data_IF_322495770988
#
_entry.id   IF_322495770988
#
_cell.length_a   1.000
_cell.length_b   1.000
_cell.length_c   1.000
_cell.angle_alpha   90.00
_cell.angle_beta   90.00
_cell.angle_gamma   90.00
#
_symmetry.space_group_name_H-M   'P 1'
#
loop_
_entity.id
_entity.type
_entity.pdbx_description
1 polymer ?
#
# COMPACT_ATOMS: atom_id res chain seq x y z
N UNK A 1 3.14 -33.86 -32.84
CA UNK A 1 1.71 -34.08 -31.41
C UNK A 1 2.01 -32.55 -30.78
N UNK A 2 0.67 -32.02 -31.09
CA UNK A 2 0.64 -30.56 -30.83
C UNK A 2 0.47 -30.30 -29.12
N UNK A 3 1.64 -29.74 -28.32
CA UNK A 3 0.54 -29.57 -26.93
C UNK A 3 -0.14 -28.27 -27.33
N UNK A 4 -1.63 -27.97 -26.33
CA UNK A 4 -2.12 -27.09 -26.54
C UNK A 4 -2.18 -26.30 -25.11
N UNK A 5 -1.63 -24.92 -25.52
CA UNK A 5 -1.57 -24.02 -24.06
C UNK A 5 -3.14 -23.75 -23.78
N UNK A 6 -3.58 -24.33 -23.38
CA UNK A 6 -4.64 -23.67 -22.09
C UNK A 6 -4.64 -22.66 -21.54
N UNK A 7 -4.41 -21.45 -22.26
CA UNK A 7 -4.49 -20.48 -21.62
C UNK A 7 -5.90 -19.94 -20.92
N UNK A 8 -6.41 -19.92 -19.49
CA UNK A 8 -7.75 -19.57 -18.98
C UNK A 8 -7.90 -17.96 -19.21
N UNK A 9 -8.96 -17.99 -20.03
CA UNK A 9 -9.40 -16.31 -20.37
C UNK A 9 -10.33 -15.77 -19.12
N UNK A 10 -9.55 -15.04 -18.73
CA UNK A 10 -10.20 -14.85 -17.11
C UNK A 10 -11.04 -13.39 -17.75
N UNK A 11 -12.18 -14.11 -18.16
CA UNK A 11 -13.59 -13.14 -17.92
C UNK A 11 -13.71 -11.79 -16.84
N UNK A 12 -13.24 -10.99 -17.17
CA UNK A 12 -13.21 -9.45 -16.28
C UNK A 12 -14.62 -8.94 -16.79
N UNK A 13 -15.95 -9.71 -15.86
CA UNK A 13 -17.00 -8.26 -15.79
C UNK A 13 -16.78 -6.74 -15.75
N UNK A 14 -17.28 -5.73 -16.20
CA UNK A 14 -17.20 -4.20 -16.05
C UNK A 14 -17.68 -4.48 -14.37
N UNK A 15 -16.97 -3.44 -13.80
CA UNK A 15 -17.76 -3.31 -12.21
C UNK A 15 -18.73 -2.13 -12.56
N UNK A 16 -19.62 -3.00 -11.93
CA UNK A 16 -21.28 -2.02 -11.86
C UNK A 16 -21.30 -1.50 -10.65
N UNK A 17 -20.74 -0.39 -10.39
CA UNK A 17 -21.00 1.12 -9.36
C UNK A 17 -22.28 0.63 -8.83
N UNK A 18 -22.87 -0.13 -7.68
CA UNK A 18 -24.25 0.11 -7.58
C UNK A 18 -24.69 1.48 -6.44
N UNK A 19 -24.57 2.49 -6.71
CA UNK A 19 -24.90 3.57 -6.09
C UNK A 19 -25.81 3.23 -4.85
N UNK A 20 -25.08 3.00 -3.73
CA UNK A 20 -25.77 2.83 -2.30
C UNK A 20 -25.93 3.93 -1.70
N UNK A 21 -27.47 4.72 -2.00
CA UNK A 21 -27.82 5.83 -1.12
C UNK A 21 -27.18 5.76 0.32
N UNK A 22 -26.26 6.69 0.53
CA UNK A 22 -26.29 7.34 2.06
C UNK A 22 -26.93 7.37 2.80
N UNK A 23 -27.46 6.74 3.65
CA UNK A 23 -27.93 7.15 5.26
C UNK A 23 -27.26 8.08 5.96
N UNK A 24 -27.85 9.11 6.06
CA UNK A 24 -26.75 10.14 6.65
C UNK A 24 -25.65 10.27 7.86
N UNK A 25 -24.72 9.47 7.56
CA UNK A 25 -24.10 10.18 8.61
C UNK A 25 -23.67 11.36 9.42
N UNK A 26 -23.98 11.74 10.27
CA UNK A 26 -23.41 13.13 11.20
C UNK A 26 -21.76 13.29 11.03
N UNK A 27 -21.26 14.40 10.06
CA UNK A 27 -20.00 14.14 10.06
C UNK A 27 -19.37 14.20 11.32
N UNK A 28 -18.21 13.43 11.91
CA UNK A 28 -17.89 12.89 12.90
C UNK A 28 -16.42 14.33 12.99
N UNK A 29 -17.25 15.39 13.96
CA UNK A 29 -16.26 16.68 14.00
C UNK A 29 -15.03 16.29 14.77
N UNK A 30 -14.17 15.25 14.94
CA UNK A 30 -13.54 14.80 15.32
C UNK A 30 -12.59 13.96 14.87
N UNK A 31 -12.41 13.61 13.87
CA UNK A 31 -11.64 13.47 12.34
C UNK A 31 -11.25 14.86 11.43
N UNK A 32 -11.11 15.77 12.06
CA UNK A 32 -10.14 16.45 12.14
C UNK A 32 -8.58 16.27 11.56
N UNK A 33 -7.43 16.82 10.47
CA UNK A 33 -6.55 16.33 10.54
C UNK A 33 -5.90 16.31 11.84
N UNK A 34 -5.95 15.73 12.53
CA UNK A 34 -5.33 15.36 14.32
C UNK A 34 -4.38 14.88 14.25
N UNK A 35 -2.92 15.60 14.13
CA UNK A 35 -1.69 14.73 13.50
C UNK A 35 -1.41 14.62 15.49
N UNK A 36 -1.20 13.64 16.07
CA UNK A 36 -0.84 13.10 17.16
C UNK A 36 1.19 12.76 16.54
N UNK A 37 2.14 13.38 16.57
CA UNK A 37 3.39 13.40 16.48
C UNK A 37 3.98 11.82 17.21
N UNK A 38 3.16 11.00 16.59
CA UNK A 38 3.95 9.17 17.16
C UNK A 38 4.54 9.11 16.21
N UNK A 39 5.93 8.66 16.00
CA UNK A 39 6.79 7.75 15.60
C UNK A 39 6.63 7.48 14.11
N UNK A 40 6.77 8.80 13.31
CA UNK A 40 7.18 8.89 11.85
C UNK A 40 8.82 8.49 11.78
N UNK A 41 8.58 7.34 11.12
CA UNK A 41 10.12 6.78 10.62
C UNK A 41 9.96 5.53 9.90
N UNK A 42 8.75 5.09 9.17
CA UNK A 42 9.23 4.30 7.83
C UNK A 42 9.23 4.35 6.75
N UNK A 43 9.27 5.72 6.01
CA UNK A 43 9.47 6.30 4.62
C UNK A 43 11.17 6.89 4.51
N UNK A 44 11.83 6.67 3.93
CA UNK A 44 11.23 5.42 2.69
C UNK A 44 11.34 3.88 2.62
N UNK A 45 11.77 3.35 3.64
CA UNK A 45 11.39 2.50 3.77
C UNK A 45 10.25 1.18 3.83
N UNK A 46 9.43 2.25 3.91
CA UNK A 46 8.15 1.60 3.95
C UNK A 46 6.85 1.97 2.26
N UNK A 47 7.81 2.31 1.38
CA UNK A 47 7.33 2.87 0.09
C UNK A 47 7.45 1.63 -0.41
N UNK A 48 6.72 0.80 -0.76
CA UNK A 48 6.23 -0.36 -1.09
C UNK A 48 5.70 -0.37 -2.78
N UNK A 49 5.65 -1.18 -3.58
CA UNK A 49 4.83 -1.24 -4.88
C UNK A 49 4.81 -3.20 -4.88
N UNK A 50 3.41 -2.98 -5.91
CA UNK A 50 3.11 -4.58 -6.38
C UNK A 50 3.87 -5.01 -7.08
N UNK A 51 4.16 -6.12 -7.05
CA UNK A 51 5.37 -7.14 -7.75
C UNK A 51 3.86 -8.40 -8.36
N UNK A 52 4.29 -8.93 -10.06
CA UNK A 52 3.62 -10.15 -10.49
C UNK A 52 4.53 -11.42 -11.04
N UNK A 53 6.17 -11.00 -10.62
CA UNK A 53 7.09 -11.75 -11.23
C UNK A 53 7.62 -12.57 -9.99
N UNK A 54 8.39 -14.00 -10.37
CA UNK A 54 8.87 -14.87 -9.12
C UNK A 54 10.31 -14.59 -9.98
N UNK A 55 10.34 -13.99 -11.18
CA UNK A 55 12.13 -14.27 -11.80
C UNK A 55 11.92 -12.89 -12.69
N UNK A 56 12.52 -12.15 -12.19
CA UNK A 56 12.97 -10.85 -12.39
C UNK A 56 13.96 -10.69 -13.75
N UNK A 57 13.50 -9.92 -14.49
CA UNK A 57 14.37 -9.59 -15.94
C UNK A 57 15.48 -8.94 -15.21
N UNK A 58 16.85 -8.91 -16.36
CA UNK A 58 17.78 -8.39 -15.77
C UNK A 58 17.50 -6.50 -15.56
N UNK A 59 18.04 -6.57 -14.51
CA UNK A 59 17.94 -4.70 -14.16
C UNK A 59 16.49 -4.23 -13.72
N UNK A 60 15.34 -5.35 -13.69
CA UNK A 60 14.27 -4.69 -13.24
C UNK A 60 14.34 -4.23 -11.93
N UNK A 61 14.98 -5.33 -10.67
CA UNK A 61 14.92 -5.02 -8.97
C UNK A 61 15.27 -3.78 -9.08
N UNK A 62 16.83 -3.56 -9.77
CA UNK A 62 17.50 -2.30 -9.99
C UNK A 62 16.79 -0.70 -10.03
N UNK A 63 15.82 -1.44 -10.88
CA UNK A 63 14.69 0.18 -11.57
C UNK A 63 13.82 0.54 -10.72
N UNK A 64 13.63 -0.71 -9.69
CA UNK A 64 12.60 -0.70 -8.69
C UNK A 64 12.84 0.31 -7.21
N UNK A 65 14.27 -0.33 -7.08
CA UNK A 65 15.04 0.05 -5.92
C UNK A 65 15.33 1.71 -6.51
N UNK A 66 15.97 1.88 -7.57
CA UNK A 66 15.97 3.56 -8.45
C UNK A 66 14.97 4.36 -8.27
N UNK A 67 13.34 3.51 -8.33
CA UNK A 67 12.24 4.96 -7.97
C UNK A 67 12.06 4.90 -6.54
N UNK A 68 13.19 4.57 -5.37
CA UNK A 68 13.25 4.54 -4.29
C UNK A 68 12.69 3.52 -3.66
N UNK A 69 11.54 2.46 -4.17
CA UNK A 69 11.05 1.59 -3.50
C UNK A 69 12.11 0.65 -2.82
N UNK A 70 11.55 0.26 -1.66
CA UNK A 70 12.38 -0.49 -0.37
C UNK A 70 11.37 -1.65 0.32
N UNK A 71 10.00 -2.03 -0.39
CA UNK A 71 9.45 -2.95 -0.37
C UNK A 71 9.02 -3.13 -1.78
N UNK A 72 8.43 -4.61 -2.01
CA UNK A 72 7.71 -5.24 -2.68
C UNK A 72 6.64 -5.99 -2.05
N UNK A 73 5.69 -6.08 -2.32
CA UNK A 73 4.14 -7.19 -2.30
C UNK A 73 3.74 -8.08 -3.27
N UNK A 74 3.95 -9.57 -2.96
CA UNK A 74 3.87 -9.97 -4.06
C UNK A 74 2.51 -11.37 -3.74
N UNK A 75 2.09 -11.97 -4.14
CA UNK A 75 1.70 -13.45 -4.23
C UNK A 75 2.00 -14.47 -3.88
N UNK A 76 2.24 -14.87 -2.62
CA UNK A 76 2.85 -16.18 -2.36
C UNK A 76 1.86 -17.44 -2.45
N UNK A 77 1.76 -18.08 -3.62
CA UNK A 77 0.61 -18.86 -4.14
C UNK A 77 0.52 -19.90 -4.10
N UNK A 78 -0.50 -20.44 -2.66
CA UNK A 78 -0.35 -22.02 -2.35
C UNK A 78 -0.11 -23.38 -3.21
N UNK A 79 -1.00 -22.77 -4.40
CA UNK A 79 -1.29 -23.83 -5.13
C UNK A 79 0.47 -24.17 -6.20
N UNK A 80 0.79 -23.50 -6.43
CA UNK A 80 2.20 -22.90 -6.96
C UNK A 80 3.37 -23.68 -6.05
N UNK A 81 3.34 -23.60 -5.01
CA UNK A 81 4.26 -24.17 -4.21
C UNK A 81 4.04 -25.04 -3.15
N UNK A 82 2.70 -25.92 -3.45
CA UNK A 82 2.26 -27.14 -2.90
C UNK A 82 1.25 -27.69 -3.64
N UNK A 83 2.44 -28.83 -4.82
CA UNK A 83 1.60 -29.45 -6.19
C UNK A 83 1.66 -30.93 -5.89
N UNK A 84 2.04 -31.16 -4.29
CA UNK A 84 1.61 -32.50 -3.88
C UNK A 84 1.73 -32.33 -2.31
N UNK A 85 0.49 -33.08 -1.70
CA UNK A 85 0.04 -32.59 -0.43
C UNK A 85 1.44 -32.98 0.73
N UNK A 86 1.73 -31.71 1.15
CA UNK A 86 2.49 -31.64 2.11
C UNK A 86 4.28 -31.78 1.84
N UNK A 87 3.69 -31.49 0.71
CA UNK A 87 5.62 -31.36 -0.02
C UNK A 87 5.46 -29.61 -0.77
N UNK A 88 6.52 -29.07 -0.46
CA UNK A 88 6.54 -27.69 -0.33
C UNK A 88 7.56 -27.83 -1.38
N UNK A 89 8.08 -26.17 -2.44
CA UNK A 89 8.47 -26.18 -3.00
C UNK A 89 8.42 -24.38 -2.88
N UNK A 90 9.29 -23.97 -2.70
CA UNK A 90 9.48 -22.03 -2.57
C UNK A 90 10.86 -21.89 -3.40
N UNK A 91 11.55 -22.66 -4.01
CA UNK A 91 12.73 -22.05 -4.71
C UNK A 91 12.16 -21.17 -6.19
N UNK A 92 10.90 -20.97 -6.53
CA UNK A 92 10.58 -19.99 -7.47
C UNK A 92 11.10 -18.22 -6.28
N UNK A 93 10.57 -18.63 -5.41
CA UNK A 93 10.51 -17.06 -4.44
C UNK A 93 11.83 -16.95 -3.74
N UNK A 94 12.55 -18.42 -3.66
CA UNK A 94 14.18 -18.10 -3.07
C UNK A 94 14.87 -16.92 -4.13
N UNK A 95 14.77 -17.85 -5.84
CA UNK A 95 15.03 -16.55 -6.40
C UNK A 95 14.79 -15.31 -6.96
N UNK A 96 13.57 -14.98 -6.14
CA UNK A 96 13.07 -13.75 -6.15
C UNK A 96 13.80 -12.83 -4.89
N UNK A 97 13.67 -13.71 -3.76
CA UNK A 97 14.26 -12.98 -2.50
C UNK A 97 15.96 -13.00 -2.45
N UNK A 98 16.47 -13.74 -3.72
CA UNK A 98 17.97 -13.46 -3.75
C UNK A 98 18.13 -12.10 -4.34
N UNK A 99 17.34 -11.84 -5.55
CA UNK A 99 17.56 -10.91 -6.32
C UNK A 99 16.99 -9.33 -5.44
N UNK A 100 15.71 -9.48 -4.53
CA UNK A 100 15.43 -8.05 -3.89
C UNK A 100 16.39 -8.55 -2.63
N UNK A 101 17.48 -8.75 -1.98
CA UNK A 101 18.27 -8.76 -1.36
C UNK A 101 19.41 -8.20 -1.73
N UNK A 102 19.56 -7.82 -2.61
CA UNK A 102 20.78 -7.16 -3.49
C UNK A 102 20.63 -6.02 -3.25
N UNK A 103 19.29 -5.04 -3.17
CA UNK A 103 18.79 -3.68 -3.32
C UNK A 103 18.55 -3.61 -1.52
N UNK A 104 18.05 -4.51 -1.15
CA UNK A 104 17.55 -4.48 0.47
C UNK A 104 16.35 -3.88 0.48
N UNK A 105 16.11 -4.56 -0.75
CA UNK A 105 14.07 -4.61 -0.95
C UNK A 105 13.46 -5.55 -0.01
N UNK A 106 12.32 -4.96 0.87
CA UNK A 106 11.79 -6.15 1.90
C UNK A 106 10.75 -6.72 1.03
N UNK A 107 9.75 -7.88 1.34
CA UNK A 107 9.03 -8.48 0.93
C UNK A 107 7.72 -8.55 2.14
N UNK A 108 6.50 -7.91 1.47
CA UNK A 108 5.29 -8.51 1.82
C UNK A 108 4.72 -9.92 0.78
N UNK A 109 4.36 -11.02 1.28
CA UNK A 109 4.38 -12.10 0.73
C UNK A 109 2.30 -12.50 1.45
N UNK A 110 1.82 -12.03 0.21
CA UNK A 110 0.59 -12.76 0.65
C UNK A 110 -0.02 -14.06 0.36
N UNK A 111 -0.37 -14.27 1.84
CA UNK A 111 -0.88 -15.94 1.87
C UNK A 111 -2.09 -16.26 0.91
N UNK A 112 -1.93 -16.80 -0.17
CA UNK A 112 -2.91 -16.90 -1.20
C UNK A 112 -3.33 -18.12 -2.34
N UNK A 113 -4.01 -18.34 -3.05
CA UNK A 113 -5.31 -18.48 -2.71
C UNK A 113 -5.90 -19.69 -2.05
N UNK A 114 -7.01 -20.41 -3.14
CA UNK A 114 -6.46 -21.60 -2.63
C UNK A 114 -5.83 -22.78 -3.31
N UNK A 115 -5.79 -23.94 -3.07
CA UNK A 115 -5.16 -25.31 -3.45
C UNK A 115 -6.26 -26.45 -4.63
N UNK A 116 -5.63 -26.71 -5.78
CA UNK A 116 -6.44 -28.11 -6.26
C UNK A 116 -6.44 -29.30 -5.35
N UNK A 117 -5.64 -29.63 -4.73
CA UNK A 117 -5.51 -30.42 -4.13
C UNK A 117 -6.47 -30.46 -2.69
N UNK A 118 -7.40 -29.12 -2.30
CA UNK A 118 -7.89 -29.28 -1.17
C UNK A 118 -9.07 -28.32 -1.74
N UNK A 119 -10.35 -28.84 -1.48
CA UNK A 119 -11.69 -28.58 -1.35
C UNK A 119 -11.67 -27.93 -3.29
N UNK A 120 -11.18 -28.35 -4.15
CA UNK A 120 -11.38 -28.26 -5.43
C UNK A 120 -10.82 -26.67 -5.80
N UNK A 121 -9.41 -26.27 -4.99
CA UNK A 121 -9.06 -25.03 -5.25
C UNK A 121 -10.22 -23.87 -5.03
N UNK A 122 -11.28 -24.16 -4.18
CA UNK A 122 -11.72 -23.17 -3.17
C UNK A 122 -10.64 -22.43 -2.36
N UNK A 123 -11.48 -20.94 -1.54
CA UNK A 123 -10.56 -20.78 -0.40
C UNK A 123 -10.67 -21.68 0.67
N UNK A 124 -10.15 -21.12 1.82
CA UNK A 124 -9.63 -22.22 2.48
C UNK A 124 -11.08 -22.03 3.45
N UNK A 125 -12.27 -22.87 3.57
CA UNK A 125 -13.50 -23.15 3.87
C UNK A 125 -13.42 -24.45 5.05
N UNK A 126 -13.43 -25.41 4.61
CA UNK A 126 -13.30 -26.48 5.20
C UNK A 126 -12.04 -26.24 6.50
N UNK A 127 -12.37 -27.15 7.91
CA UNK A 127 -11.28 -27.45 8.80
C UNK A 127 -9.92 -27.95 8.33
N UNK A 128 -10.21 -29.31 7.23
CA UNK A 128 -8.76 -30.04 6.51
C UNK A 128 -8.52 -28.57 5.80
N UNK A 129 -8.85 -27.99 5.34
CA UNK A 129 -8.17 -26.92 3.90
C UNK A 129 -7.58 -25.78 4.80
N UNK A 130 -8.55 -25.51 5.91
CA UNK A 130 -7.58 -24.40 7.18
C UNK A 130 -6.18 -24.60 7.44
N UNK A 131 -6.51 -26.24 7.84
CA UNK A 131 -4.88 -26.76 8.70
C UNK A 131 -4.07 -26.76 7.98
N UNK A 132 -4.35 -27.35 6.37
CA UNK A 132 -3.78 -27.74 5.13
C UNK A 132 -2.70 -26.01 5.06
N UNK A 133 -3.49 -24.84 4.83
CA UNK A 133 -3.23 -23.82 4.69
C UNK A 133 -1.98 -23.19 5.78
N UNK A 134 -2.71 -23.86 6.63
CA UNK A 134 -1.69 -23.04 7.88
C UNK A 134 -0.49 -23.86 8.14
N UNK A 135 -0.72 -25.17 7.83
CA UNK A 135 0.78 -25.67 8.03
C UNK A 135 1.79 -25.48 6.67
N UNK A 136 1.15 -25.19 5.68
CA UNK A 136 1.61 -24.97 4.73
C UNK A 136 2.57 -23.42 5.04
N UNK A 137 1.34 -22.15 5.30
CA UNK A 137 1.92 -21.06 5.37
C UNK A 137 3.29 -21.16 7.28
N UNK A 138 2.83 -21.69 7.50
CA UNK A 138 4.11 -21.80 8.51
C UNK A 138 5.76 -22.59 8.20
N UNK A 139 5.82 -23.54 7.13
CA UNK A 139 5.97 -23.78 6.73
C UNK A 139 7.27 -22.95 5.33
N UNK A 140 6.48 -21.96 5.36
CA UNK A 140 6.95 -20.93 4.23
C UNK A 140 7.91 -19.65 5.53
N UNK A 141 7.02 -19.79 6.10
CA UNK A 141 7.46 -18.77 7.35
C UNK A 141 8.56 -18.89 8.07
N UNK A 142 9.01 -20.36 7.95
CA UNK A 142 10.40 -20.90 8.47
C UNK A 142 11.18 -20.50 7.54
N UNK A 143 10.81 -21.15 6.29
CA UNK A 143 12.00 -21.00 5.29
C UNK A 143 12.87 -19.74 5.08
N UNK A 144 11.39 -18.87 5.19
CA UNK A 144 12.06 -17.55 4.78
C UNK A 144 12.27 -16.83 6.29
N UNK A 145 12.30 -17.56 7.15
CA UNK A 145 13.01 -16.84 8.63
C UNK A 145 13.86 -16.33 8.57
N UNK A 146 14.05 -14.86 10.06
CA UNK A 146 15.34 -14.10 9.75
C UNK A 146 15.68 -12.93 8.23
N UNK A 147 14.32 -13.07 7.38
CA UNK A 147 14.35 -12.70 6.72
C UNK A 147 13.16 -10.99 6.40
N UNK A 148 13.26 -10.97 7.47
CA UNK A 148 12.14 -9.51 7.58
C UNK A 148 10.66 -9.48 6.54
N UNK A 149 10.33 -10.96 6.45
CA UNK A 149 8.96 -10.96 5.42
C UNK A 149 8.01 -10.41 6.22
N UNK A 150 6.76 -9.92 5.59
CA UNK A 150 5.71 -9.49 6.23
C UNK A 150 4.64 -10.27 5.78
N UNK A 151 3.87 -11.25 6.43
CA UNK A 151 3.08 -12.21 5.90
C UNK A 151 1.84 -11.96 5.67
N UNK A 152 0.68 -11.16 4.92
CA UNK A 152 -0.73 -10.93 4.71
C UNK A 152 -1.21 -12.52 4.63
N UNK A 153 -2.30 -12.72 5.12
CA UNK A 153 -3.43 -13.18 5.53
C UNK A 153 -4.48 -13.19 4.08
N UNK A 154 -4.44 -13.54 2.98
CA UNK A 154 -5.52 -13.53 2.22
C UNK A 154 -5.42 -12.57 1.39
N UNK A 155 -5.84 -12.21 0.34
CA UNK A 155 -5.86 -11.04 -0.88
C UNK A 155 -7.53 -11.07 -0.95
N UNK A 156 -7.81 -9.65 -0.40
CA UNK A 156 -9.53 -8.83 -0.45
C UNK A 156 -10.55 -10.11 0.48
N UNK A 157 -10.75 -10.72 1.29
CA UNK A 157 -11.50 -11.84 1.59
C UNK A 157 -12.74 -10.93 1.17
N UNK A 158 -13.20 -10.39 1.30
CA UNK A 158 -14.17 -9.23 1.31
C UNK A 158 -14.95 -8.79 -0.11
N UNK A 159 -14.35 -9.58 -1.59
CA UNK A 159 -14.29 -9.09 -2.82
C UNK A 159 -14.89 -10.79 -2.96
N UNK A 160 -16.17 -10.99 -3.85
CA UNK A 160 -16.47 -12.22 -4.25
C UNK A 160 -15.29 -12.75 -5.69
N UNK A 161 -14.55 -11.98 -6.26
CA UNK A 161 -13.42 -12.18 -7.31
C UNK A 161 -12.31 -12.95 -6.48
N UNK A 162 -12.01 -12.88 -5.17
CA UNK A 162 -11.25 -13.70 -4.32
C UNK A 162 -11.64 -14.91 -3.32
N UNK A 163 -12.77 -14.45 -2.87
CA UNK A 163 -13.27 -15.21 -2.03
C UNK A 163 -14.40 -15.83 -2.21
N UNK A 164 -14.60 -16.85 -3.15
CA UNK A 164 -15.75 -17.97 -4.22
C UNK A 164 -16.69 -18.50 -3.05
N UNK A 165 -17.90 -18.91 -3.56
CA UNK A 165 -19.12 -17.87 -4.28
C UNK A 165 -19.03 -16.50 -4.16
N UNK A 166 -18.96 -16.07 -2.61
CA UNK A 166 -19.04 -14.86 -1.71
C UNK A 166 -18.27 -14.57 -0.65
N UNK A 167 -18.16 -13.61 -0.35
CA UNK A 167 -17.29 -13.51 0.72
C UNK A 167 -17.88 -13.53 1.62
N UNK A 168 -17.65 -13.93 3.10
CA UNK A 168 -17.95 -14.89 4.32
C UNK A 168 -16.90 -14.23 5.58
N UNK A 169 -16.98 -13.51 6.16
CA UNK A 169 -16.26 -13.19 6.87
C UNK A 169 -15.69 -14.54 7.94
N UNK A 170 -16.50 -14.91 8.41
CA UNK A 170 -16.51 -16.01 9.75
C UNK A 170 -15.49 -16.91 8.88
N UNK A 171 -16.11 -17.20 7.52
CA UNK A 171 -14.96 -18.31 7.50
C UNK A 171 -13.47 -17.86 7.16
N UNK A 172 -13.56 -16.56 6.68
CA UNK A 172 -12.25 -15.79 6.57
C UNK A 172 -11.63 -15.36 7.87
N UNK A 173 -12.02 -15.57 9.02
CA UNK A 173 -11.77 -14.69 10.62
C UNK A 173 -11.23 -16.48 11.18
N UNK A 174 -12.52 -17.83 11.12
CA UNK A 174 -11.45 -19.13 11.07
C UNK A 174 -10.17 -19.66 10.44
N UNK A 175 -9.98 -18.56 9.08
CA UNK A 175 -8.57 -19.15 8.41
C UNK A 175 -7.71 -18.61 9.05
N UNK A 176 -7.94 -17.25 9.65
CA UNK A 176 -7.34 -16.25 10.35
C UNK A 176 -6.58 -17.29 11.53
N UNK A 177 -7.75 -17.53 12.50
CA UNK A 177 -7.10 -17.99 13.75
C UNK A 177 -6.43 -19.22 13.59
N UNK A 178 -6.86 -20.00 12.79
CA UNK A 178 -5.96 -21.41 12.25
C UNK A 178 -4.58 -21.29 12.03
N UNK A 179 -3.89 -19.93 10.71
CA UNK A 179 -3.17 -19.78 10.48
C UNK A 179 -1.97 -18.93 11.72
N UNK A 180 -2.97 -17.81 12.95
CA UNK A 180 -2.17 -17.33 13.52
C UNK A 180 -1.61 -18.31 15.14
N UNK A 181 -2.57 -19.31 15.37
CA UNK A 181 -2.17 -20.12 16.23
C UNK A 181 -0.85 -20.68 15.69
N UNK A 182 -0.54 -21.33 14.68
CA UNK A 182 0.50 -21.97 14.31
C UNK A 182 1.82 -20.83 14.39
N UNK A 183 1.42 -19.68 13.65
CA UNK A 183 2.66 -18.65 14.01
C UNK A 183 2.96 -18.47 15.49
N UNK A 184 1.86 -18.19 16.48
CA UNK A 184 2.17 -17.71 17.59
C UNK A 184 3.20 -19.00 17.92
N UNK A 185 2.43 -20.57 18.07
CA UNK A 185 3.55 -21.76 18.55
C UNK A 185 4.55 -21.58 17.91
N UNK A 186 5.18 -21.52 16.66
CA UNK A 186 6.35 -21.95 15.77
C UNK A 186 7.17 -21.31 15.44
N UNK A 187 6.62 -19.32 14.95
CA UNK A 187 7.31 -18.58 14.05
C UNK A 187 7.16 -17.22 14.75
N UNK A 188 6.99 -17.29 16.59
CA UNK A 188 5.99 -16.36 16.92
C UNK A 188 7.07 -14.90 16.80
N UNK A 189 7.97 -14.63 15.79
CA UNK A 189 8.45 -13.40 15.99
C UNK A 189 8.10 -13.09 14.53
N UNK A 190 7.29 -13.75 13.61
CA UNK A 190 7.42 -12.88 11.88
C UNK A 190 5.95 -12.86 12.33
N UNK A 191 5.98 -11.70 11.36
CA UNK A 191 4.55 -10.28 11.12
C UNK A 191 3.21 -11.18 10.60
N UNK A 192 2.24 -11.05 11.06
CA UNK A 192 1.36 -10.81 10.07
C UNK A 192 0.44 -9.95 10.09
N UNK A 193 0.05 -9.71 9.48
CA UNK A 193 -1.35 -8.66 8.43
C UNK A 193 -1.96 -9.30 8.12
N UNK A 194 -3.22 -8.13 8.26
CA UNK A 194 -4.68 -8.82 7.76
C UNK A 194 -5.83 -7.62 7.95
N UNK A 195 -6.92 -7.37 7.52
CA UNK A 195 -7.68 -8.59 6.61
C UNK A 195 -7.09 -8.07 5.09
N UNK A 196 -6.58 -6.95 4.49
CA UNK A 196 -6.31 -6.85 3.34
C UNK A 196 -7.56 -6.73 2.49
N UNK A 197 -8.34 -5.83 2.93
CA UNK A 197 -9.99 -5.20 2.68
C UNK A 197 -10.23 -4.60 1.48
N UNK A 198 -10.39 -4.82 0.18
CA UNK A 198 -10.81 -4.30 -0.86
C UNK A 198 -11.62 -3.24 -0.38
N UNK A 199 -11.30 -1.52 -0.62
CA UNK A 199 -11.55 -0.33 -0.08
C UNK A 199 -11.49 -0.36 1.38
N UNK A 200 -12.19 0.42 2.22
CA UNK A 200 -12.35 0.41 3.50
C UNK A 200 -13.81 -0.18 4.36
N UNK A 201 -14.00 -1.11 3.88
CA UNK A 201 -15.16 -2.17 4.26
C UNK A 201 -15.00 -2.40 5.59
N UNK A 202 -15.99 -0.98 6.21
CA UNK A 202 -15.91 -1.00 8.19
C UNK A 202 -16.73 -2.25 8.87
N UNK A 203 -17.86 -2.89 7.96
CA UNK A 203 -17.99 -4.12 8.49
C UNK A 203 -17.53 -5.31 9.00
N UNK A 204 -16.71 -5.48 7.75
CA UNK A 204 -16.05 -6.70 7.34
C UNK A 204 -14.64 -6.56 8.22
N UNK A 205 -14.01 -5.26 8.66
CA UNK A 205 -13.01 -5.52 9.47
C UNK A 205 -13.69 -5.08 11.22
N UNK A 206 -15.25 -4.62 11.36
CA UNK A 206 -15.31 -4.55 12.79
C UNK A 206 -15.47 -5.92 13.01
N UNK A 207 -16.49 -6.75 12.12
CA UNK A 207 -16.53 -8.83 12.63
C UNK A 207 -15.05 -9.13 12.49
N UNK A 208 -14.07 -8.70 12.12
CA UNK A 208 -12.60 -9.55 11.84
C UNK A 208 -12.50 -8.70 13.95
N UNK A 209 -12.71 -7.71 14.14
CA UNK A 209 -12.12 -7.05 15.66
C UNK A 209 -12.84 -7.64 16.29
N UNK A 210 -14.11 -7.75 16.43
CA UNK A 210 -14.96 -8.66 17.67
C UNK A 210 -14.67 -9.91 17.64
N UNK A 211 -14.01 -10.58 17.09
CA UNK A 211 -13.41 -11.81 17.12
C UNK A 211 -11.90 -12.00 17.67
N UNK A 212 -11.54 -10.75 17.86
CA UNK A 212 -10.13 -10.37 18.48
C UNK A 212 -8.99 -10.45 17.62
N UNK A 213 -9.13 -10.61 15.90
CA UNK A 213 -7.94 -10.62 15.47
C UNK A 213 -6.78 -9.64 15.33
N UNK A 214 -6.57 -8.49 16.05
CA UNK A 214 -6.38 -7.54 16.35
C UNK A 214 -4.69 -8.17 17.64
N UNK A 215 -5.29 -9.15 18.00
CA UNK A 215 -4.76 -9.99 19.03
C UNK A 215 -2.94 -10.66 18.31
N UNK A 216 -3.18 -10.71 16.53
CA UNK A 216 -2.55 -11.71 16.08
C UNK A 216 -1.69 -10.97 14.76
N UNK A 217 -2.31 -9.63 14.58
CA UNK A 217 -2.30 -8.47 13.65
C UNK A 217 -0.87 -8.09 13.91
N UNK A 218 -0.08 -7.40 13.19
CA UNK A 218 1.20 -6.66 13.49
C UNK A 218 0.66 -5.16 12.77
N UNK A 219 -0.07 -5.34 11.92
CA UNK A 219 -1.02 -4.49 10.94
C UNK A 219 -2.02 -4.22 10.43
N UNK A 220 -2.98 -3.48 10.63
CA UNK A 220 -4.30 -3.45 10.05
C UNK A 220 -3.94 -3.15 8.20
N UNK A 221 -4.43 -4.29 7.59
CA UNK A 221 -4.17 -3.52 5.98
C UNK A 221 -5.37 -3.29 5.56
N UNK A 222 -5.26 -2.58 4.57
CA UNK A 222 -6.58 -1.82 4.10
C UNK A 222 -6.37 -1.38 2.44
N UNK A 223 -6.73 -1.75 1.58
CA UNK A 223 -6.96 -1.29 -0.03
C UNK A 223 -7.58 -0.22 -0.35
N UNK A 224 -7.12 0.98 -0.32
CA UNK A 224 -8.26 2.14 0.12
C UNK A 224 -8.61 2.49 -1.16
N UNK A 225 -8.76 1.87 -2.40
CA UNK A 225 -8.87 2.72 -3.51
C UNK A 225 -9.99 3.48 -3.85
N UNK A 226 -9.86 4.06 -4.78
CA UNK A 226 -11.02 5.19 -4.73
C UNK A 226 -10.95 5.87 -6.20
N UNK A 227 -12.10 6.98 -6.82
CA UNK A 227 -11.70 7.53 -8.18
C UNK A 227 -11.72 8.81 -7.54
N UNK A 228 -11.79 9.16 -6.31
CA UNK A 228 -11.82 10.72 -6.20
C UNK A 228 -10.19 11.16 -5.45
N UNK A 229 -9.82 12.11 -4.90
CA UNK A 229 -9.06 12.34 -4.48
C UNK A 229 -8.36 11.81 -3.58
N UNK A 230 -7.39 11.58 -3.40
CA UNK A 230 -6.81 10.87 -2.21
C UNK A 230 -6.28 10.89 -0.54
N UNK A 231 -6.61 12.28 -1.13
CA UNK A 231 -6.67 12.90 -0.07
C UNK A 231 -8.08 12.35 1.43
N UNK A 232 -9.53 11.95 0.30
CA UNK A 232 -10.24 11.75 1.39
C UNK A 232 -10.14 10.86 2.30
N UNK A 233 -9.09 9.65 1.82
CA UNK A 233 -8.74 8.47 2.72
C UNK A 233 -8.19 8.90 4.35
N UNK A 234 -7.75 10.36 4.68
CA UNK A 234 -7.94 10.20 5.66
C UNK A 234 -9.03 10.33 6.73
N UNK A 235 -10.28 10.62 6.21
CA UNK A 235 -11.23 10.13 6.92
C UNK A 235 -11.47 8.57 7.38
N UNK A 236 -11.33 7.84 6.36
CA UNK A 236 -10.93 6.60 6.40
C UNK A 236 -10.35 6.27 7.49
N UNK A 237 -8.45 6.81 7.51
CA UNK A 237 -8.06 6.15 8.31
C UNK A 237 -8.27 6.78 9.83
N UNK A 238 -8.73 7.92 9.79
CA UNK A 238 -9.06 8.08 11.15
C UNK A 238 -10.41 7.52 11.79
N UNK A 239 -11.20 6.76 10.85
CA UNK A 239 -12.16 5.80 11.50
C UNK A 239 -11.80 4.86 11.66
N UNK A 240 -11.12 4.02 10.90
CA UNK A 240 -10.08 2.80 11.42
C UNK A 240 -9.55 2.74 12.57
N UNK A 241 -9.13 3.97 12.81
CA UNK A 241 -7.98 3.90 14.05
C UNK A 241 -9.21 3.93 15.38
N UNK A 242 -10.41 4.72 15.19
CA UNK A 242 -10.87 4.94 16.05
C UNK A 242 -11.99 3.38 16.59
N UNK A 243 -11.87 2.91 15.41
CA UNK A 243 -12.82 1.96 15.25
C UNK A 243 -12.00 0.60 16.08
N UNK A 244 -10.61 0.41 15.76
CA UNK A 244 -8.83 -0.15 16.42
C UNK A 244 -9.19 0.06 17.58
N UNK A 245 -9.59 0.97 18.12
CA UNK A 245 -8.81 1.70 19.85
C UNK A 245 -10.32 1.22 20.62
N UNK A 246 -11.72 0.87 20.23
CA UNK A 246 -12.49 0.87 20.75
C UNK A 246 -12.83 -0.90 20.80
N UNK A 247 -11.73 -1.77 20.34
CA UNK A 247 -12.11 -3.14 20.22
C UNK A 247 -10.58 -3.52 21.25
N UNK A 248 -9.65 -2.79 20.98
CA UNK A 248 -8.64 -2.93 22.01
C UNK A 248 -8.82 -2.17 23.44
N UNK A 249 -9.77 -1.43 23.52
CA UNK A 249 -10.22 -0.77 25.37
C UNK A 249 -11.53 -1.41 25.46
N UNK A 250 -12.38 -2.21 24.76
CA UNK A 250 -13.57 -2.49 25.27
C UNK A 250 -13.27 -3.76 25.77
N UNK A 251 -12.10 -4.53 25.58
CA UNK A 251 -12.09 -5.63 26.13
C UNK A 251 -11.52 -6.19 27.56
N UNK A 252 -12.66 -5.61 28.78
CA UNK A 252 -12.92 -5.51 29.73
C UNK A 252 -12.90 -7.29 30.26
N UNK A 253 -12.98 -7.59 29.45
CA UNK A 253 -12.33 -9.08 29.75
C UNK A 253 -10.72 -8.82 29.47
N UNK A 254 -9.78 -8.52 31.12
CA UNK A 254 -8.62 -9.07 30.88
C UNK A 254 -8.30 -10.52 30.56
N UNK A 255 -8.25 -10.71 29.17
CA UNK A 255 -7.22 -11.47 29.16
C UNK A 255 -5.99 -11.99 29.38
N UNK A 256 -6.29 -12.52 30.81
CA UNK A 256 -5.04 -12.87 31.91
C UNK A 256 -3.64 -13.94 31.17
N UNK A 257 -3.27 -13.59 29.82
CA UNK A 257 -2.36 -14.34 29.45
C UNK A 257 -1.79 -13.61 28.04
N UNK A 258 -1.75 -11.99 27.60
CA UNK A 258 -1.08 -10.86 26.72
C UNK A 258 0.19 -10.83 27.75
N UNK A 259 0.66 -11.63 27.84
CA UNK A 259 2.80 -10.77 28.04
C UNK A 259 3.44 -10.06 26.79
N UNK A 260 2.03 -9.80 25.88
CA UNK A 260 2.74 -8.80 24.57
C UNK A 260 2.26 -7.47 25.36
N UNK A 261 3.41 -6.50 24.90
CA UNK A 261 3.09 -4.66 25.44
C UNK A 261 2.26 -4.32 24.77
N UNK A 262 2.03 -3.55 25.30
CA UNK A 262 0.86 -2.80 24.94
C UNK A 262 1.39 -1.79 23.52
N UNK A 263 1.54 -2.72 22.26
CA UNK A 263 1.98 -1.98 20.51
C UNK A 263 0.96 -1.21 20.19
N UNK A 264 0.67 -0.02 19.51
CA UNK A 264 -0.15 0.59 18.81
C UNK A 264 -0.12 -0.37 17.43
N UNK A 265 -1.19 -0.38 17.32
CA UNK A 265 -1.66 -1.33 16.28
C UNK A 265 -1.46 -0.29 14.77
N UNK A 266 -0.59 -0.83 13.86
CA UNK A 266 -0.67 0.12 12.63
C UNK A 266 -1.73 -0.19 11.72
N UNK A 267 -1.85 0.64 10.86
CA UNK A 267 -2.73 1.32 9.75
C UNK A 267 -1.79 0.86 8.80
N UNK A 268 -1.79 -0.15 7.28
CA UNK A 268 -1.04 0.32 6.52
C UNK A 268 -2.13 0.05 4.69
N UNK A 269 -1.65 0.74 4.17
CA UNK A 269 -2.10 0.68 2.57
C UNK A 269 -1.23 -0.10 1.76
N UNK A 270 -2.09 -1.52 1.93
CA UNK A 270 -1.31 -2.70 1.42
C UNK A 270 -1.51 -2.66 -0.08
N UNK A 271 -2.29 -1.91 -0.73
CA UNK A 271 -2.71 -1.85 -2.07
C UNK A 271 -3.45 -0.48 -2.16
N UNK A 272 -2.75 0.00 -3.06
CA UNK A 272 -3.97 1.56 -3.72
C UNK A 272 -2.82 1.70 -4.90
N UNK A 273 -3.48 2.15 -6.28
CA UNK A 273 -3.62 2.75 -7.38
C UNK A 273 -4.24 3.64 -7.83
N UNK A 274 -4.17 4.30 -9.50
CA UNK A 274 -4.93 4.67 -10.18
C UNK A 274 -4.54 4.09 -11.73
N UNK A 275 -5.70 3.50 -12.34
CA UNK A 275 -5.11 3.20 -13.62
C UNK A 275 -5.45 4.53 -14.69
N UNK A 276 -4.23 4.39 -15.18
CA UNK A 276 -4.55 5.62 -16.76
C UNK A 276 -5.19 5.87 -17.04
N UNK A 277 -6.36 4.70 -17.51
CA UNK A 277 -7.74 4.46 -18.69
C UNK A 277 -8.72 4.79 -18.23
N UNK A 278 -8.44 5.07 -16.84
CA UNK A 278 -10.29 5.25 -16.11
C UNK A 278 -10.73 6.59 -16.59
N UNK A 279 -12.17 7.02 -16.30
CA UNK A 279 -12.43 8.16 -17.50
C UNK A 279 -12.00 9.18 -16.60
N UNK A 280 -11.55 10.20 -17.59
CA UNK A 280 -11.06 11.77 -16.93
C UNK A 280 -9.71 11.18 -16.20
N UNK A 281 -8.56 10.09 -16.51
CA UNK A 281 -7.52 10.24 -16.23
C UNK A 281 -6.64 9.83 -17.43
N UNK A 282 -5.27 9.98 -17.09
CA UNK A 282 -4.17 10.74 -17.85
C UNK A 282 -2.63 9.64 -17.42
N UNK A 283 -1.78 9.71 -17.69
CA UNK A 283 -0.46 9.19 -17.31
C UNK A 283 -0.02 10.40 -15.98
N UNK A 284 -0.11 11.58 -17.17
CA UNK A 284 0.21 12.67 -16.05
C UNK A 284 -0.29 12.82 -14.52
N UNK A 285 -1.61 12.91 -14.56
CA UNK A 285 -2.73 12.43 -13.60
C UNK A 285 -2.67 11.89 -12.62
N UNK A 286 -2.34 10.48 -13.49
CA UNK A 286 -1.66 9.16 -12.59
C UNK A 286 -0.60 9.57 -11.40
N UNK A 287 0.33 9.89 -12.11
CA UNK A 287 1.46 10.57 -11.59
C UNK A 287 1.42 11.35 -10.32
N UNK A 288 0.34 12.54 -11.03
CA UNK A 288 0.27 13.20 -9.68
C UNK A 288 -0.53 13.08 -8.54
N UNK A 289 -1.97 11.92 -8.91
CA UNK A 289 -2.29 10.99 -7.70
C UNK A 289 -1.86 10.22 -7.03
N UNK A 290 -0.75 9.68 -7.41
CA UNK A 290 0.36 8.63 -6.62
C UNK A 290 1.36 9.62 -6.20
N UNK A 291 1.86 10.86 -6.21
CA UNK A 291 2.59 11.79 -5.45
C UNK A 291 1.69 12.37 -4.25
N UNK A 292 0.17 12.45 -4.50
CA UNK A 292 -0.78 12.65 -3.68
C UNK A 292 -0.75 12.08 -2.43
N UNK A 293 -1.17 10.83 -3.08
CA UNK A 293 -1.20 9.04 -1.97
C UNK A 293 -0.37 9.18 -1.14
N UNK A 294 1.05 9.27 -1.63
CA UNK A 294 2.32 9.26 -0.73
C UNK A 294 2.14 10.33 0.01
N UNK A 295 2.14 11.29 -0.15
CA UNK A 295 1.91 12.25 0.78
C UNK A 295 1.04 12.31 2.02
N UNK A 296 -0.46 12.02 1.47
CA UNK A 296 -1.75 11.88 2.31
C UNK A 296 -1.31 10.66 3.41
N UNK A 297 -0.62 9.39 2.81
CA UNK A 297 -0.04 8.32 3.54
C UNK A 297 0.71 8.47 5.01
N UNK A 298 1.26 9.79 4.54
CA UNK A 298 2.89 10.24 5.42
C UNK A 298 1.98 11.06 6.25
N UNK A 299 1.15 12.16 5.86
CA UNK A 299 0.46 13.00 6.69
C UNK A 299 -0.43 12.22 7.47
N UNK A 300 -0.75 11.14 7.34
CA UNK A 300 -2.06 10.11 8.23
C UNK A 300 -1.12 9.23 9.15
N UNK A 301 0.37 9.17 9.55
CA UNK A 301 0.56 7.98 9.51
C UNK A 301 0.76 6.43 9.18
N UNK A 302 0.85 6.55 8.02
CA UNK A 302 0.55 5.21 7.57
C UNK A 302 1.91 4.88 7.14
N UNK A 303 2.47 3.65 7.79
CA UNK A 303 4.01 3.17 7.89
C UNK A 303 4.57 2.37 6.53
N UNK A 304 3.35 2.02 5.78
CA UNK A 304 3.66 1.15 4.69
C UNK A 304 2.76 1.52 3.84
N UNK A 305 2.96 2.16 2.41
CA UNK A 305 2.18 2.68 1.29
C UNK A 305 2.65 1.86 0.31
N UNK A 306 1.64 0.87 -0.53
CA UNK A 306 2.27 0.35 -1.72
C UNK A 306 1.28 0.83 -2.16
N UNK A 307 1.63 1.30 -3.79
CA UNK A 307 1.24 1.17 -5.28
C UNK A 307 0.84 -0.15 -5.82
N UNK A 308 -0.04 -0.40 -6.21
CA UNK A 308 -0.19 -1.02 -7.51
C UNK A 308 -0.73 -0.29 -8.53
N UNK A 309 0.16 -0.53 -9.64
CA UNK A 309 1.27 -2.03 -9.55
C UNK A 309 2.50 -1.21 -10.36
N UNK A 310 3.82 -2.53 -10.26
CA UNK A 310 5.24 -1.94 -10.79
C UNK A 310 4.92 -2.27 -12.43
N UNK A 311 4.39 -2.06 -12.89
CA UNK A 311 4.60 -2.74 -14.57
C UNK A 311 3.20 -2.54 -15.16
N UNK A 312 2.84 -1.78 -16.17
CA UNK A 312 2.08 -2.36 -17.01
C UNK A 312 1.86 -3.96 -17.44
N UNK A 313 0.37 -4.38 -17.24
CA UNK A 313 0.16 -5.67 -17.30
C UNK A 313 -0.14 -6.03 -18.90
N UNK A 314 -0.87 -5.04 -19.52
CA UNK A 314 -0.96 -5.68 -20.81
C UNK A 314 -0.73 -3.61 -21.50
N UNK A 315 -1.35 -3.91 -22.69
CA UNK A 315 -1.40 -3.22 -23.71
C UNK A 315 -2.75 -2.42 -24.30
N UNK A 316 -4.10 -3.05 -23.83
CA UNK A 316 -5.41 -2.65 -24.39
C UNK A 316 -5.97 -1.41 -23.43
N UNK A 317 -5.89 -0.82 -24.33
CA UNK A 317 -6.55 0.48 -23.71
C UNK A 317 -8.07 0.76 -23.04
N UNK A 318 -9.01 -0.46 -23.42
CA UNK A 318 -10.21 -0.73 -22.98
C UNK A 318 -9.86 -1.77 -21.63
N UNK A 319 -8.64 -2.16 -21.52
CA UNK A 319 -8.83 -2.98 -20.00
C UNK A 319 -8.05 -2.48 -19.03
N UNK A 320 -8.60 -1.65 -17.76
CA UNK A 320 -8.14 -0.56 -16.69
C UNK A 320 -6.89 -1.38 -16.39
N UNK A 321 -6.63 -2.96 -15.75
CA UNK A 321 -5.94 -3.16 -15.28
C UNK A 321 -4.56 -3.39 -15.70
N UNK A 322 -4.37 -3.52 -17.03
CA UNK A 322 -3.60 -3.45 -17.98
C UNK A 322 -2.64 -1.53 -17.92
N UNK A 323 -2.94 -1.43 -16.91
CA UNK A 323 -2.47 0.71 -17.09
C UNK A 323 -2.03 1.47 -15.42
N UNK A 324 -2.03 0.57 -14.60
CA UNK A 324 -1.83 0.68 -13.65
C UNK A 324 -0.21 1.07 -13.23
N UNK A 325 0.46 0.15 -14.05
CA UNK A 325 2.02 0.45 -13.61
C UNK A 325 2.29 1.68 -13.69
N UNK A 326 3.64 1.74 -13.21
CA UNK A 326 4.85 2.89 -12.69
C UNK A 326 5.58 2.86 -14.24
N UNK A 327 5.75 1.71 -14.61
CA UNK A 327 6.22 1.08 -16.02
C UNK A 327 5.55 0.74 -17.18
N UNK A 328 6.04 0.79 -18.14
CA UNK A 328 5.19 0.13 -19.24
C UNK A 328 5.78 -0.98 -19.65
N UNK A 329 4.80 -2.24 -20.33
CA UNK A 329 5.09 -3.38 -20.02
C UNK A 329 6.89 -4.24 -21.00
N UNK A 330 6.51 -3.53 -21.98
CA UNK A 330 8.06 -3.65 -23.08
C UNK A 330 9.41 -3.73 -22.60
N UNK A 331 10.05 -4.97 -22.08
CA UNK A 331 11.14 -5.18 -21.71
C UNK A 331 12.34 -4.37 -22.54
N UNK A 332 13.18 -3.63 -22.08
CA UNK A 332 14.47 -3.19 -23.04
C UNK A 332 15.35 -3.60 -22.53
N UNK A 333 16.11 -4.74 -23.37
CA UNK A 333 17.67 -5.30 -22.59
C UNK A 333 18.72 -4.26 -22.98
N UNK A 334 19.87 -4.32 -21.88
CA UNK A 334 20.90 -3.41 -22.41
C UNK A 334 20.69 -1.79 -22.03
N UNK A 335 19.28 -1.86 -21.59
CA UNK A 335 19.39 0.05 -21.44
C UNK A 335 19.63 -0.50 -20.20
N UNK A 336 19.55 1.05 -19.50
CA UNK A 336 19.61 1.36 -18.20
C UNK A 336 18.84 1.63 -17.38
N UNK A 337 17.68 1.95 -17.95
CA UNK A 337 16.25 1.63 -17.95
C UNK A 337 15.43 0.49 -18.58
N UNK A 338 15.38 -0.48 -18.05
CA UNK A 338 14.86 -2.01 -18.74
C UNK A 338 13.61 -1.88 -18.94
N UNK A 339 12.79 -0.42 -18.68
CA UNK A 339 11.24 -0.36 -18.61
C UNK A 339 11.25 0.74 -19.35
N UNK A 340 10.40 1.06 -19.91
CA UNK A 340 9.97 2.88 -20.62
C UNK A 340 8.88 3.31 -19.39
N UNK A 341 9.59 4.41 -18.21
CA UNK A 341 8.94 5.28 -17.05
C UNK A 341 7.70 6.00 -17.03
N UNK A 342 6.65 5.77 -16.59
CA UNK A 342 5.92 6.43 -16.61
C UNK A 342 6.21 7.94 -16.04
N UNK A 343 5.07 9.03 -15.79
CA UNK A 343 5.28 10.02 -15.06
C UNK A 343 5.10 9.59 -13.50
N UNK A 344 4.46 8.38 -13.21
CA UNK A 344 3.96 7.61 -11.83
C UNK A 344 5.40 7.41 -11.59
N UNK A 345 6.22 7.11 -11.63
CA UNK A 345 8.02 5.97 -12.03
C UNK A 345 8.57 7.60 -11.43
N UNK A 346 8.49 8.71 -12.43
CA UNK A 346 9.23 10.05 -11.91
C UNK A 346 8.56 10.95 -10.49
N UNK A 347 7.22 10.71 -10.24
CA UNK A 347 6.78 11.17 -9.37
C UNK A 347 7.08 10.24 -7.89
N UNK A 348 7.48 9.27 -7.94
CA UNK A 348 7.92 7.59 -6.63
C UNK A 348 9.12 8.09 -6.68
N UNK A 349 10.07 8.18 -7.20
CA UNK A 349 11.09 8.68 -7.42
C UNK A 349 11.64 9.66 -6.75
N UNK A 350 10.85 10.84 -7.62
CA UNK A 350 10.89 12.40 -6.65
C UNK A 350 10.71 12.21 -5.37
N UNK A 351 9.27 11.74 -5.08
CA UNK A 351 8.80 11.68 -3.48
C UNK A 351 9.92 11.56 -2.93
N UNK A 352 10.46 10.10 -2.79
CA UNK A 352 11.68 9.30 -2.08
C UNK A 352 12.68 9.78 -2.04
N UNK A 353 13.09 10.50 -2.81
CA UNK A 353 14.10 11.73 -2.88
C UNK A 353 14.17 12.72 -2.04
N UNK A 354 13.29 13.29 -2.31
CA UNK A 354 12.62 14.30 -1.59
C UNK A 354 12.10 14.28 0.02
N UNK A 355 11.84 12.93 0.28
CA UNK A 355 11.71 12.78 1.84
C UNK A 355 12.29 11.83 2.84
N UNK A 356 13.75 12.01 1.97
CA UNK A 356 15.11 11.21 2.35
C UNK A 356 15.74 11.82 3.23
N UNK A 357 15.23 10.94 4.80
CA UNK A 357 16.46 11.78 5.81
C UNK A 357 15.66 12.64 6.52
N UNK A 358 14.61 12.98 5.98
CA UNK A 358 13.56 13.91 6.79
C UNK A 358 12.82 13.54 7.35
N UNK A 359 12.02 14.10 8.13
CA UNK A 359 10.32 13.16 8.66
C UNK A 359 9.24 14.57 8.56
N UNK A 360 8.24 13.81 8.45
CA UNK A 360 6.90 14.80 8.61
C UNK A 360 6.66 15.18 10.02
N UNK A 361 6.32 16.98 9.99
CA UNK A 361 6.65 17.91 11.23
C UNK A 361 4.60 18.19 11.08
N UNK A 362 4.15 18.50 10.20
CA UNK A 362 2.57 19.27 10.26
C UNK A 362 2.47 19.70 8.78
N UNK A 363 0.95 19.26 8.79
CA UNK A 363 0.19 20.25 7.74
C UNK A 363 -0.14 21.81 8.17
N UNK A 364 0.24 22.66 7.38
CA UNK A 364 0.00 24.06 7.52
C UNK A 364 -1.94 24.16 7.02
N UNK A 365 -2.26 24.67 7.90
CA UNK A 365 -3.48 25.25 7.68
C UNK A 365 -3.29 27.35 7.09
N UNK A 366 -3.67 27.22 5.65
CA UNK A 366 -3.61 28.74 4.84
C UNK A 366 -4.69 29.41 4.73
N UNK A 367 -5.66 28.58 5.22
CA UNK A 367 -7.31 29.54 5.10
C UNK A 367 -8.18 28.88 4.59
N UNK A 368 -7.28 27.81 3.42
CA UNK A 368 -8.45 26.86 2.65
C UNK A 368 -8.51 25.04 2.94
N UNK A 369 -9.47 24.73 3.13
CA UNK A 369 -9.30 23.64 3.75
C UNK A 369 -9.10 22.53 2.52
N UNK A 370 -9.17 22.70 1.11
CA UNK A 370 -8.69 22.18 -0.29
C UNK A 370 -6.92 22.38 -0.84
N UNK A 371 -6.38 23.23 0.25
CA UNK A 371 -5.20 23.69 0.00
C UNK A 371 -3.85 22.42 1.12
N UNK A 372 -3.12 22.12 0.31
CA UNK A 372 -2.27 21.42 1.59
C UNK A 372 -0.57 21.86 1.56
N UNK A 373 -0.23 22.45 2.61
CA UNK A 373 1.45 22.08 2.49
C UNK A 373 1.90 21.27 3.77
N UNK A 374 2.36 20.62 3.54
CA UNK A 374 3.09 19.65 4.43
C UNK A 374 4.45 20.10 4.76
N UNK A 375 4.72 20.10 5.64
CA UNK A 375 6.27 20.31 6.20
C UNK A 375 6.68 19.03 6.49
N UNK A 376 7.79 19.08 6.36
CA UNK A 376 9.21 17.97 6.81
C UNK A 376 10.60 18.54 7.18
N UNK A 377 11.15 18.13 8.11
CA UNK A 377 12.22 18.67 8.95
C UNK A 377 13.13 17.65 9.10
N UNK A 378 14.54 18.17 8.89
CA UNK A 378 15.67 17.33 8.91
C UNK A 378 16.95 18.52 10.03
N UNK A 379 16.98 17.71 11.01
CA UNK A 379 18.22 19.08 11.69
C UNK A 379 18.25 20.37 11.93
N UNK A 380 16.74 20.44 11.90
CA UNK A 380 16.53 22.07 11.83
C UNK A 380 16.26 23.09 10.20
N UNK A 381 16.99 22.00 8.97
CA UNK A 381 16.40 22.65 7.56
C UNK A 381 15.12 21.85 7.24
N UNK A 382 14.19 22.67 6.57
CA UNK A 382 12.77 22.59 6.47
C UNK A 382 12.27 22.32 4.86
N UNK A 383 11.62 21.39 4.63
CA UNK A 383 11.32 21.50 3.03
C UNK A 383 9.28 21.11 3.03
N UNK A 384 9.06 21.58 2.25
CA UNK A 384 7.17 21.84 1.74
C UNK A 384 7.36 20.94 0.21
N UNK A 385 6.02 20.09 0.78
CA UNK A 385 5.40 19.86 -0.31
C UNK A 385 3.84 20.72 -0.57
N UNK A 386 3.33 21.10 -1.49
CA UNK A 386 2.69 21.78 -1.70
C UNK A 386 1.66 21.34 -3.01
N UNK A 387 0.24 21.37 -2.79
CA UNK A 387 -0.91 21.71 -3.31
C UNK A 387 -2.25 22.02 -3.74
N UNK A 388 -2.99 21.85 -4.31
CA UNK A 388 -4.10 22.24 -3.78
C UNK A 388 -5.33 20.80 -4.77
N UNK A 389 -6.91 20.96 -4.07
CA UNK A 389 -7.60 19.77 -4.61
C UNK A 389 -8.67 20.53 -5.36
N UNK A 390 -8.28 22.07 -5.38
CA UNK A 390 -9.17 22.58 -6.13
C UNK A 390 -9.11 22.58 -8.12
N UNK A 391 -10.51 22.90 -8.34
CA UNK A 391 -9.89 22.98 -9.82
C UNK A 391 -8.95 24.14 -10.44
N UNK A 392 -8.75 25.07 -9.56
CA UNK A 392 -8.39 26.57 -10.34
C UNK A 392 -6.92 26.58 -9.28
N UNK A 393 -6.12 27.01 -10.13
CA UNK A 393 -4.53 27.48 -9.50
C UNK A 393 -5.17 28.55 -8.81
N UNK A 394 -4.09 28.56 -8.15
CA UNK A 394 -4.52 29.96 -6.95
C UNK A 394 -2.75 30.43 -6.26
N UNK A 395 -2.48 31.63 -5.55
CA UNK A 395 -1.62 31.55 -5.13
C UNK A 395 -1.46 31.28 -3.58
N UNK A 396 -0.32 30.95 -3.32
CA UNK A 396 -0.25 30.52 -1.70
C UNK A 396 1.08 31.35 -0.89
N UNK A 397 0.79 31.65 0.33
CA UNK A 397 1.69 32.59 1.26
C UNK A 397 2.61 31.55 1.69
N UNK A 398 3.36 30.83 2.42
CA UNK A 398 4.15 30.31 3.11
C UNK A 398 4.85 30.69 4.17
N UNK A 399 4.56 31.03 5.23
CA UNK A 399 5.86 31.32 6.45
C UNK A 399 6.98 30.79 6.65
N UNK A 400 7.89 31.46 6.35
CA UNK A 400 9.36 30.80 6.41
C UNK A 400 10.07 31.68 6.55
N UNK A 401 11.83 31.43 7.15
CA UNK A 401 12.63 31.97 7.29
C UNK A 401 13.64 32.54 5.94
N UNK A 402 13.66 34.15 5.72
CA UNK A 402 14.32 34.33 4.06
C UNK A 402 15.32 33.43 4.05
N UNK A 403 15.58 33.33 2.20
CA UNK A 403 16.84 32.47 1.91
C UNK A 403 15.92 32.43 0.13
N UNK A 404 16.77 31.48 -0.50
CA UNK A 404 15.95 30.66 -1.85
C UNK A 404 15.90 29.43 -1.72
N UNK A 405 14.33 29.41 -2.24
CA UNK A 405 14.09 28.33 -2.28
C UNK A 405 13.96 27.29 -3.45
N UNK A 406 14.71 25.98 -4.02
CA UNK A 406 14.47 25.09 -5.30
C UNK A 406 12.94 24.85 -5.21
N UNK A 407 12.45 24.83 -6.62
CA UNK A 407 11.18 24.57 -6.83
C UNK A 407 10.89 23.40 -7.39
N UNK A 408 10.60 21.89 -7.11
CA UNK A 408 11.00 21.00 -8.32
C UNK A 408 9.24 20.35 -8.27
N UNK A 409 9.13 20.30 -9.83
CA UNK A 409 7.84 18.96 -10.02
C UNK A 409 7.52 18.32 -8.87
N UNK A 410 6.44 17.39 -9.43
CA UNK A 410 6.37 15.93 -8.96
C UNK A 410 7.00 15.07 -9.52
N UNK A 411 7.21 15.51 -10.68
CA UNK A 411 8.00 14.33 -11.98
C UNK A 411 9.79 14.46 -11.53
N UNK A 412 10.09 15.57 -10.92
CA UNK A 412 11.53 15.54 -10.72
C UNK A 412 12.04 17.27 -11.56
N UNK A 413 11.20 17.44 -12.27
CA UNK A 413 11.73 18.39 -13.43
C UNK A 413 11.73 19.83 -12.50
N UNK A 414 12.86 20.79 -12.58
CA UNK A 414 13.03 22.12 -11.87
C UNK A 414 11.84 23.30 -12.38
N UNK A 415 11.41 23.71 -11.55
CA UNK A 415 10.14 24.92 -11.64
C UNK A 415 10.91 26.00 -11.52
N UNK A 416 12.19 26.54 -11.35
CA UNK A 416 13.24 27.41 -10.48
C UNK A 416 13.03 27.71 -9.30
N UNK A 417 13.32 29.02 -9.18
CA UNK A 417 13.68 29.29 -7.43
C UNK A 417 12.55 29.91 -7.47
N UNK A 418 12.13 30.41 -5.58
CA UNK A 418 11.78 31.35 -5.11
C UNK A 418 12.16 32.13 -3.95
N UNK A 419 12.17 33.27 -4.17
CA UNK A 419 12.83 33.86 -2.56
C UNK A 419 11.87 34.25 -1.66
N UNK A 420 12.01 33.82 -0.49
CA UNK A 420 11.43 34.21 0.96
C UNK A 420 11.82 35.68 1.56
N UNK A 421 10.83 36.15 0.89
CA UNK A 421 10.85 37.39 1.50
C UNK A 421 10.28 37.97 3.46
N UNK A 422 10.10 38.68 3.97
CA UNK A 422 9.52 39.24 5.32
C UNK A 422 8.71 38.36 5.50
N UNK A 423 7.82 37.84 4.64
CA UNK A 423 6.12 37.53 4.85
C UNK A 423 6.42 35.77 4.24
N UNK A 424 7.54 35.30 4.05
CA UNK A 424 7.75 33.70 3.64
C UNK A 424 7.67 34.18 2.27
N UNK A 425 7.48 32.40 1.22
CA UNK A 425 7.41 32.00 -0.27
C UNK A 425 5.84 32.57 -0.39
N UNK A 426 6.15 33.12 -1.83
CA UNK A 426 4.75 33.26 -2.53
C UNK A 426 4.74 32.27 -3.82
N UNK A 427 3.62 30.82 -4.07
CA UNK A 427 3.92 30.11 -4.98
C UNK A 427 2.69 29.95 -5.28
N UNK A 428 2.68 29.41 -7.19
CA UNK A 428 0.98 29.06 -7.34
C UNK A 428 0.61 27.68 -7.34
N UNK A 429 -0.18 27.08 -6.76
CA UNK A 429 -0.52 25.59 -6.73
C UNK A 429 -1.56 25.28 -7.62
N UNK A 430 -1.62 23.91 -7.78
CA UNK A 430 -2.46 23.61 -8.65
C UNK A 430 -2.28 21.77 -8.07
N UNK A 431 -2.94 20.94 -8.53
CA UNK A 431 -3.67 19.70 -8.68
C UNK A 431 -2.33 18.87 -8.69
N UNK A 432 -1.03 19.09 -9.29
CA UNK A 432 0.01 18.71 -9.54
C UNK A 432 0.78 19.38 -7.93
N UNK A 433 0.92 18.13 -7.27
CA UNK A 433 2.35 19.17 -5.90
C UNK A 433 4.28 18.97 -6.51
N UNK A 434 4.25 20.32 -5.64
CA UNK A 434 5.44 20.93 -5.90
C UNK A 434 6.24 20.80 -4.66
N UNK A 435 7.65 20.61 -4.97
CA UNK A 435 8.67 20.60 -3.62
C UNK A 435 9.62 21.83 -3.68
N UNK A 436 9.71 22.02 -2.46
CA UNK A 436 10.05 22.90 -2.08
C UNK A 436 11.33 22.48 -0.94
N UNK A 437 12.79 23.00 -1.52
CA UNK A 437 14.03 22.85 -0.63
C UNK A 437 14.94 24.54 -0.65
N UNK A 438 15.40 24.26 0.55
CA UNK A 438 16.59 25.22 0.49
C UNK A 438 17.43 25.13 -0.77
N UNK A 439 17.64 26.33 -1.79
CA UNK A 439 19.14 25.88 -1.96
C UNK A 439 20.04 26.27 -1.26
N UNK A 440 21.50 25.26 -1.72
CA UNK A 440 22.29 25.23 -0.83
C UNK A 440 23.44 26.35 -1.47
#
# INVERSE_FOLDING_TARGET
>A
MKRSNSHGLLMILPLVFLLTTLGGCTADSDCKFGITPAQVSAIPQGLGVNIHFTNPQPGEVKMIADAGFRLVRMDFVWEVTERERGRYDFSEYDLLMKALDEYKIQTLFILDYGNQLYDHGSPPRTAETREAFARWAVAAAKHFSNRGVIWEVYNEPNNPMFWRPRPNVNEYVQLVLAVSRVFRSEVPNEKLVGPAVSESDFSFLEECFKAGLLDYWWAVSVHPYRQTDPETAALDYCRLRKLIQRYRSGSGQSSTNSSLPERPIAVISGEWGYSSTWRNMTEEKQGALLARELLTNVANDIPISIWYDWRDDGSDPNEAEHHFGLVRNAYQSGRAQVYEPKPAYLAAKTFSEFVNGYVFQERLTLGRDDDYVLVFTKNGDRRFAAWTTSASSHRLEIQTNEGEFKVIRHTGESAGSVSAGQTGISIDVTTQPIYLSRAN
#
